data_IF_148455741615
#
_entry.id   IF_148455741615
#
_cell.length_a   1.000
_cell.length_b   1.000
_cell.length_c   1.000
_cell.angle_alpha   90.00
_cell.angle_beta   90.00
_cell.angle_gamma   90.00
#
_symmetry.space_group_name_H-M   'P 1'
#
loop_
_entity.id
_entity.type
_entity.pdbx_description
1 polymer ?
#
# COMPACT_ATOMS: atom_id res chain seq x y z
N UNK A 1 18.03 -0.50 5.30
CA UNK A 1 16.39 0.11 6.70
C UNK A 1 15.48 0.64 6.44
N UNK A 2 15.81 1.96 5.19
CA UNK A 2 14.57 2.09 4.84
C UNK A 2 13.44 1.81 4.00
N UNK A 3 14.09 0.83 2.84
CA UNK A 3 13.08 -0.21 2.02
C UNK A 3 12.68 -1.39 2.82
N UNK A 4 13.05 -1.77 3.94
CA UNK A 4 12.01 -2.24 4.64
C UNK A 4 11.20 -1.65 5.62
N UNK A 5 11.49 -0.42 6.14
CA UNK A 5 10.75 0.17 6.85
C UNK A 5 9.30 0.60 5.70
N UNK A 6 9.91 1.11 4.42
CA UNK A 6 8.47 1.30 3.54
C UNK A 6 7.70 -0.34 3.00
N UNK A 7 8.34 -1.13 3.27
CA UNK A 7 7.69 -2.83 3.26
C UNK A 7 6.68 -2.71 4.40
N UNK A 8 7.09 -2.48 5.49
CA UNK A 8 6.71 -2.95 6.99
C UNK A 8 5.22 -1.96 6.86
N UNK A 9 5.37 -0.56 6.06
CA UNK A 9 4.21 0.42 6.39
C UNK A 9 3.56 0.35 5.44
N UNK A 10 3.52 -0.23 4.14
CA UNK A 10 3.05 -0.56 3.03
C UNK A 10 2.23 -2.12 3.11
N UNK A 11 3.11 -3.16 4.21
CA UNK A 11 2.11 -4.31 4.49
C UNK A 11 0.83 -4.43 5.56
N UNK A 12 1.41 -3.28 6.36
CA UNK A 12 0.37 -2.60 7.29
C UNK A 12 -1.19 -1.78 6.78
N UNK A 13 -0.65 -1.13 6.02
CA UNK A 13 -1.14 -0.32 5.47
C UNK A 13 -2.43 -1.35 4.63
N UNK A 14 -2.30 -1.94 3.35
CA UNK A 14 -3.01 -3.19 3.49
C UNK A 14 -3.33 -4.00 3.65
N UNK A 15 -2.72 -4.68 5.14
CA UNK A 15 -3.65 -5.13 6.29
C UNK A 15 -4.78 -5.31 7.10
N UNK A 16 -4.59 -3.87 7.13
CA UNK A 16 -5.87 -2.88 8.00
C UNK A 16 -6.89 -3.25 6.77
N UNK A 17 -6.64 -3.26 5.64
CA UNK A 17 -8.16 -3.12 4.46
C UNK A 17 -8.66 -4.64 4.67
N UNK A 18 -7.72 -5.73 4.61
CA UNK A 18 -8.44 -7.24 5.12
C UNK A 18 -8.73 -6.80 6.17
N UNK A 19 -8.57 -6.41 7.20
CA UNK A 19 -9.07 -6.82 8.46
C UNK A 19 -10.70 -6.12 8.38
N UNK A 20 -10.86 -4.97 7.48
CA UNK A 20 -12.03 -4.52 7.73
C UNK A 20 -12.96 -5.52 7.03
N UNK A 21 -13.06 -6.50 5.85
CA UNK A 21 -13.43 -7.94 5.46
C UNK A 21 -13.88 -8.75 6.63
N UNK A 22 -12.59 -9.24 7.24
CA UNK A 22 -13.14 -9.92 8.04
C UNK A 22 -13.68 -9.38 9.76
N UNK A 23 -13.58 -8.46 9.75
CA UNK A 23 -14.30 -7.40 10.98
C UNK A 23 -15.58 -8.46 12.01
N UNK A 24 -16.30 -8.97 11.14
CA UNK A 24 -16.93 -9.39 11.85
C UNK A 24 -17.48 -11.16 12.11
N UNK A 25 -16.85 -11.50 11.04
CA UNK A 25 -16.15 -12.65 11.90
C UNK A 25 -15.04 -13.07 12.83
N UNK A 26 -14.09 -12.01 12.57
CA UNK A 26 -13.12 -11.63 13.81
C UNK A 26 -13.66 -11.53 15.14
N UNK A 27 -15.01 -10.53 15.21
CA UNK A 27 -15.67 -10.45 16.30
C UNK A 27 -16.63 -11.56 16.76
N UNK A 28 -16.76 -12.40 15.90
CA UNK A 28 -18.09 -14.17 15.98
C UNK A 28 -16.71 -14.72 16.84
N UNK A 29 -15.83 -14.90 16.09
CA UNK A 29 -14.78 -15.48 16.82
C UNK A 29 -13.76 -15.04 18.13
N UNK A 30 -13.71 -13.87 18.68
CA UNK A 30 -12.81 -13.08 19.42
C UNK A 30 -11.48 -13.14 18.55
N UNK A 31 -11.40 -13.43 17.35
CA UNK A 31 -9.97 -12.88 16.70
C UNK A 31 -9.74 -10.96 17.38
N UNK A 32 -8.83 -11.14 17.61
CA UNK A 32 -8.35 -9.40 17.92
C UNK A 32 -7.38 -8.81 17.20
N UNK A 33 -8.28 -8.51 15.71
CA UNK A 33 -8.01 -7.54 14.65
C UNK A 33 -8.34 -5.77 15.14
N UNK A 34 -7.25 -5.25 14.43
CA UNK A 34 -7.85 -3.68 14.76
C UNK A 34 -8.98 -3.19 14.16
N UNK A 35 -9.69 -3.88 13.33
CA UNK A 35 -10.74 -3.94 12.92
C UNK A 35 -11.92 -4.27 13.30
N UNK A 36 -11.62 -5.38 14.09
CA UNK A 36 -12.58 -5.80 15.17
C UNK A 36 -12.36 -4.81 16.33
N UNK A 37 -11.67 -4.40 16.85
CA UNK A 37 -11.34 -3.50 18.04
C UNK A 37 -11.77 -2.26 18.16
N UNK A 38 -11.20 -1.85 16.50
CA UNK A 38 -11.55 0.11 16.87
C UNK A 38 -12.79 -0.15 15.84
N UNK A 39 -13.36 -1.03 14.94
CA UNK A 39 -14.34 -0.65 13.81
C UNK A 39 -13.45 -0.85 12.76
N UNK A 40 -14.46 -0.51 11.72
CA UNK A 40 -13.36 -0.75 9.85
C UNK A 40 -13.31 0.86 9.61
N UNK A 41 -14.63 1.34 10.04
CA UNK A 41 -14.19 3.30 9.77
C UNK A 41 -12.67 3.56 10.48
N UNK A 42 -12.69 3.53 11.54
CA UNK A 42 -11.41 3.58 12.47
C UNK A 42 -10.13 3.13 11.96
N UNK A 43 -9.83 1.75 11.69
CA UNK A 43 -9.40 1.12 11.08
C UNK A 43 -9.03 1.64 10.08
N UNK A 44 -9.71 2.07 8.77
CA UNK A 44 -9.08 2.31 7.10
C UNK A 44 -8.65 4.10 7.80
N UNK A 45 -8.75 4.84 8.54
CA UNK A 45 -8.00 6.17 8.76
C UNK A 45 -6.68 6.21 8.97
N UNK A 46 -6.06 4.91 9.16
CA UNK A 46 -4.68 4.57 9.66
C UNK A 46 -3.50 4.51 8.22
N UNK A 47 -5.06 3.78 7.28
CA UNK A 47 -4.06 3.40 6.17
C UNK A 47 -3.43 4.65 4.97
N UNK A 48 -4.11 5.93 4.97
CA UNK A 48 -3.34 6.87 4.31
C UNK A 48 -2.07 7.27 4.95
N UNK A 49 -2.51 7.29 6.14
CA UNK A 49 -0.74 7.46 7.15
C UNK A 49 0.47 6.65 6.81
N UNK A 50 -0.02 4.98 7.00
CA UNK A 50 1.29 4.38 6.93
C UNK A 50 1.73 4.14 5.76
N UNK A 51 0.48 4.29 4.29
CA UNK A 51 1.43 4.75 2.69
C UNK A 51 2.03 5.98 2.48
N UNK A 52 1.75 6.94 3.45
CA UNK A 52 2.52 8.71 3.07
C UNK A 52 3.85 8.02 4.32
N UNK A 53 3.92 7.43 5.13
CA UNK A 53 5.09 6.99 5.49
C UNK A 53 6.27 5.93 4.73
N UNK A 54 5.47 5.02 4.27
CA UNK A 54 6.46 4.29 3.15
C UNK A 54 6.72 4.99 2.27
N UNK A 55 5.76 5.92 1.55
CA UNK A 55 6.17 6.66 0.13
C UNK A 55 7.19 7.87 0.55
N UNK A 56 7.38 8.28 1.67
CA UNK A 56 8.34 9.06 2.13
C UNK A 56 9.88 8.35 2.18
N UNK A 57 9.85 7.13 3.14
CA UNK A 57 10.59 6.03 2.78
C UNK A 57 11.45 5.77 1.76
N UNK A 58 10.67 5.51 0.46
CA UNK A 58 10.96 5.25 -0.98
C UNK A 58 11.46 6.87 -1.22
N UNK A 59 10.82 7.48 -1.09
CA UNK A 59 11.68 8.95 -1.90
C UNK A 59 13.14 8.84 -1.27
N UNK A 60 12.87 9.10 0.30
CA UNK A 60 14.71 9.09 0.63
C UNK A 60 15.57 7.80 -0.13
N UNK A 61 15.30 6.65 -0.42
CA UNK A 61 16.07 5.96 -1.13
C UNK A 61 16.81 6.20 -2.52
N UNK A 62 15.88 7.04 -3.34
CA UNK A 62 16.04 7.83 -4.66
C UNK A 62 17.75 8.80 -4.44
N UNK A 63 17.02 9.56 -3.87
CA UNK A 63 18.51 10.61 -3.79
C UNK A 63 20.17 9.33 -2.90
N UNK A 64 19.59 8.93 -1.95
CA UNK A 64 20.81 7.90 -1.39
C UNK A 64 21.64 7.11 -2.40
N UNK A 65 20.77 6.08 -3.05
CA UNK A 65 21.14 5.21 -4.18
C UNK A 65 21.67 5.99 -5.05
N UNK A 66 21.48 7.80 -5.45
CA UNK A 66 21.70 8.43 -6.93
C UNK A 66 20.92 7.91 -7.76
N UNK A 67 19.83 7.06 -7.80
CA UNK A 67 19.04 6.97 -8.62
C UNK A 67 18.59 7.50 -9.53
N UNK A 68 18.01 6.80 -11.24
CA UNK A 68 18.13 7.88 -12.18
C UNK A 68 16.08 8.15 -12.55
N UNK A 69 15.89 8.46 -13.02
CA UNK A 69 14.39 9.54 -13.52
C UNK A 69 13.47 8.37 -13.60
N UNK A 70 13.89 6.81 -14.17
CA UNK A 70 12.85 6.15 -14.26
C UNK A 70 12.37 5.29 -12.86
N UNK A 71 13.51 5.57 -11.37
CA UNK A 71 13.13 5.55 -10.22
C UNK A 71 12.09 6.15 -9.74
N UNK A 72 11.73 7.52 -10.21
CA UNK A 72 11.01 8.47 -9.66
C UNK A 72 9.46 8.67 -10.18
N UNK A 73 9.61 7.82 -11.55
CA UNK A 73 8.75 7.91 -12.37
C UNK A 73 7.70 6.09 -12.16
N UNK A 74 8.77 5.32 -11.38
CA UNK A 74 8.12 4.53 -10.69
C UNK A 74 7.78 4.52 -9.28
N UNK A 75 7.80 5.48 -8.79
CA UNK A 75 7.25 6.24 -7.36
C UNK A 75 5.93 7.15 -7.64
N UNK A 76 5.92 7.72 -9.22
CA UNK A 76 4.72 8.68 -9.40
C UNK A 76 3.94 7.40 -9.42
N UNK A 77 3.69 5.97 -10.41
CA UNK A 77 2.91 4.90 -10.28
C UNK A 77 2.32 4.40 -8.96
N UNK A 78 3.28 4.09 -8.18
CA UNK A 78 2.98 3.57 -6.60
C UNK A 78 2.12 4.71 -5.81
N UNK A 79 2.32 5.66 -6.08
CA UNK A 79 1.41 7.09 -5.68
C UNK A 79 0.06 7.08 -6.59
N UNK A 80 -0.03 6.47 -7.63
CA UNK A 80 -1.53 6.77 -8.32
C UNK A 80 -2.10 5.39 -8.16
N UNK A 81 -1.28 4.16 -7.92
CA UNK A 81 -1.65 2.78 -7.44
C UNK A 81 -2.60 3.18 -5.74
N UNK A 82 -2.00 3.78 -4.91
CA UNK A 82 -2.51 4.43 -3.67
C UNK A 82 -3.45 4.65 -3.92
N UNK A 83 -3.57 6.15 -4.71
CA UNK A 83 -5.03 7.12 -4.35
C UNK A 83 -5.73 6.13 -5.41
N UNK A 84 -5.34 5.45 -6.30
CA UNK A 84 -6.73 4.55 -6.58
C UNK A 84 -7.19 3.55 -5.45
N UNK A 85 -5.83 3.08 -4.69
CA UNK A 85 -6.65 1.94 -4.12
C UNK A 85 -7.55 2.57 -2.67
N UNK A 86 -7.39 3.96 -2.08
CA UNK A 86 -7.96 4.93 -0.93
C UNK A 86 -9.16 4.80 -1.95
N UNK A 87 -10.04 5.66 -3.26
CA UNK A 87 -10.99 5.45 -4.11
C UNK A 87 -11.86 4.05 -3.66
N UNK A 88 -11.08 3.03 -4.33
CA UNK A 88 -11.68 1.58 -4.16
C UNK A 88 -12.53 1.79 -2.42
N UNK A 89 -11.38 2.05 -1.57
CA UNK A 89 -11.82 1.46 -0.36
C UNK A 89 -12.42 2.50 0.67
N UNK A 90 -12.71 3.83 0.04
CA UNK A 90 -14.00 4.85 -0.05
C UNK A 90 -15.15 4.90 -0.56
N UNK A 91 -15.12 3.59 -1.45
CA UNK A 91 -16.64 3.15 -1.94
C UNK A 91 -17.25 2.49 -1.18
N UNK A 92 -16.10 1.65 -1.00
CA UNK A 92 -16.87 0.63 0.00
C UNK A 92 -17.94 -0.88 -0.91
N UNK A 93 -17.47 -1.29 -1.97
CA UNK A 93 -18.06 -1.94 -3.19
C UNK A 93 -17.34 -3.13 -2.76
N UNK A 94 -18.56 -3.95 -2.03
CA UNK A 94 -17.80 -5.43 -1.31
C UNK A 94 -17.58 -6.50 -2.72
N UNK A 95 -18.06 -6.57 -3.52
CA UNK A 95 -18.02 -7.46 -4.77
C UNK A 95 -16.99 -7.90 -5.72
N UNK A 96 -16.09 -6.43 -5.62
CA UNK A 96 -14.29 -6.37 -6.38
C UNK A 96 -13.54 -5.77 -5.96
N UNK A 97 -14.41 -5.36 -4.86
CA UNK A 97 -13.42 -4.82 -3.93
C UNK A 97 -11.25 -5.24 -3.34
N UNK A 98 -11.87 -6.43 -3.30
CA UNK A 98 -10.10 -7.80 -3.10
C UNK A 98 -9.61 -7.58 -4.77
N UNK A 99 -10.74 -7.87 -5.36
CA UNK A 99 -9.87 -8.12 -6.97
C UNK A 99 -9.25 -6.94 -7.17
N UNK A 100 -9.98 -5.42 -7.41
CA UNK A 100 -9.65 -4.49 -7.89
C UNK A 100 -8.10 -3.67 -6.56
N UNK A 101 -8.53 -4.16 -5.09
CA UNK A 101 -7.04 -3.84 -4.38
C UNK A 101 -5.73 -4.44 -4.55
N UNK A 102 -5.88 -5.99 -5.40
CA UNK A 102 -4.86 -6.87 -5.53
C UNK A 102 -4.49 -6.61 -6.58
N UNK A 103 -5.13 -6.26 -7.78
CA UNK A 103 -4.83 -5.47 -9.17
C UNK A 103 -3.68 -3.78 -8.91
N UNK A 104 -4.22 -2.97 -7.84
CA UNK A 104 -3.60 -2.02 -7.20
C UNK A 104 -2.42 -2.05 -6.65
N UNK A 105 -2.44 -3.34 -5.93
CA UNK A 105 -0.98 -3.79 -5.59
C UNK A 105 -0.05 -4.26 -6.42
N UNK A 106 -0.52 -5.44 -7.41
CA UNK A 106 0.33 -6.03 -8.27
C UNK A 106 0.93 -4.47 -9.37
N UNK A 107 0.11 -3.50 -9.42
CA UNK A 107 0.34 -2.79 -10.32
C UNK A 107 1.60 -1.87 -9.68
N UNK A 108 1.33 -1.12 -8.16
CA UNK A 108 2.40 -1.00 -7.88
C UNK A 108 3.56 -1.29 -7.71
N UNK A 109 3.79 -2.90 -7.66
CA UNK A 109 4.91 -3.79 -7.08
C UNK A 109 5.15 -3.79 -8.22
N UNK A 110 4.78 -4.92 -9.33
CA UNK A 110 5.60 -5.24 -9.90
C UNK A 110 5.88 -3.79 -11.63
N UNK A 111 4.74 -2.78 -11.54
CA UNK A 111 5.26 -1.67 -12.16
C UNK A 111 6.73 -0.70 -11.39
N UNK A 112 6.52 -0.89 -10.24
CA UNK A 112 7.97 -0.26 -9.65
C UNK A 112 9.23 -1.32 -9.74
N UNK A 113 8.78 -2.43 -9.54
CA UNK A 113 10.16 -3.17 -9.72
C UNK A 113 10.83 -3.14 -11.14
N UNK A 114 9.78 -3.01 -12.26
CA UNK A 114 10.19 -2.85 -13.39
C UNK A 114 10.94 -1.30 -13.56
N UNK A 115 9.97 -0.42 -13.08
CA UNK A 115 10.67 0.75 -13.02
C UNK A 115 12.34 0.73 -12.60
N UNK A 116 12.99 0.14 -11.35
CA UNK A 116 14.09 0.40 -10.89
C UNK A 116 14.74 -0.55 -11.62
N UNK A 117 14.09 -1.68 -12.07
CA UNK A 117 15.06 -2.90 -13.36
C UNK A 117 15.74 -1.98 -15.02
N UNK A 118 14.85 -1.16 -14.87
CA UNK A 118 14.99 -0.28 -16.10
C UNK A 118 15.94 0.48 -15.77
N UNK A 119 16.14 1.07 -14.86
CA UNK A 119 17.32 2.27 -14.62
C UNK A 119 18.80 1.56 -14.27
N UNK A 120 18.28 0.43 -13.80
CA UNK A 120 19.61 -0.27 -13.59
C UNK A 120 20.43 -0.75 -14.95
N UNK A 121 19.59 -1.27 -16.20
CA UNK A 121 20.10 -1.33 -17.41
C UNK A 121 20.56 -0.14 -18.07
N UNK A 122 19.92 1.42 -17.97
CA UNK A 122 20.71 2.42 -18.35
C UNK A 122 21.05 3.41 -17.55
N UNK A 123 22.28 3.25 -17.22
CA UNK A 123 22.63 4.36 -15.93
C UNK A 123 22.62 5.89 -16.37
#
# INVERSE_FOLDING_TARGET
WLIAGAVIFWVAGFDIVYATQDAEFDRAEGLRSLAAALGSERALRWVPWLHAVMLLLLIAVGPLLRLGWTYHAGLLLVLAAILWEGRLVARREDREMQAAFLRANALASFGYLGAVILGLGFP
#
